data_IF_440851118556
#
_entry.id   IF_440851118556
#
_cell.length_a   1.000
_cell.length_b   1.000
_cell.length_c   1.000
_cell.angle_alpha   90.00
_cell.angle_beta   90.00
_cell.angle_gamma   90.00
#
_symmetry.space_group_name_H-M   'P 1'
#
loop_
_entity.id
_entity.type
_entity.pdbx_description
1 polymer ?
#
# COMPACT_ATOMS: atom_id res chain seq x y z
N UNK A 1 13.63 13.25 20.53
CA UNK A 1 14.46 13.31 19.39
C UNK A 1 13.69 12.57 18.14
N UNK A 2 13.91 13.84 17.57
CA UNK A 2 12.62 13.34 16.29
C UNK A 2 13.29 11.97 15.63
N UNK A 3 12.55 11.04 15.39
CA UNK A 3 13.03 9.64 14.62
C UNK A 3 13.34 10.33 12.72
N UNK A 4 14.04 9.74 12.43
CA UNK A 4 14.74 9.83 10.92
C UNK A 4 14.22 8.95 9.93
N UNK A 5 13.19 8.59 8.74
CA UNK A 5 13.31 7.42 7.87
C UNK A 5 13.86 7.93 6.44
N UNK A 6 14.24 6.83 6.31
CA UNK A 6 14.52 6.39 4.29
C UNK A 6 12.96 5.86 4.17
N UNK A 7 12.89 6.35 2.77
CA UNK A 7 11.36 5.77 1.89
C UNK A 7 11.98 4.75 0.93
N UNK A 8 12.02 3.84 0.49
CA UNK A 8 12.55 2.87 -0.90
C UNK A 8 11.58 2.37 -1.14
N UNK A 9 11.55 1.86 -2.80
CA UNK A 9 10.14 2.46 -3.41
C UNK A 9 8.68 2.99 -3.22
N UNK A 10 9.06 4.44 -2.82
CA UNK A 10 8.24 4.91 -2.29
C UNK A 10 7.03 4.88 -2.76
N UNK A 11 6.54 5.10 -4.24
CA UNK A 11 5.51 4.85 -4.93
C UNK A 11 5.29 6.35 -5.10
N UNK A 12 4.18 6.97 -4.83
CA UNK A 12 3.31 8.10 -3.93
C UNK A 12 3.53 9.08 -2.96
N UNK A 13 4.35 7.95 -1.82
CA UNK A 13 4.52 8.50 -0.90
C UNK A 13 3.51 7.76 0.41
N UNK A 14 2.43 6.92 0.47
CA UNK A 14 1.81 6.56 1.20
C UNK A 14 2.25 6.00 2.20
N UNK A 15 3.54 5.15 2.72
CA UNK A 15 4.73 5.08 3.47
C UNK A 15 4.91 6.45 4.57
N UNK A 16 5.98 7.24 3.59
CA UNK A 16 5.99 8.91 3.83
C UNK A 16 5.46 9.39 5.05
N UNK A 17 3.83 9.57 3.94
CA UNK A 17 2.55 10.11 4.87
C UNK A 17 2.77 9.59 5.88
N UNK A 18 2.47 7.84 6.12
CA UNK A 18 2.10 7.69 7.61
C UNK A 18 3.39 8.09 9.15
N UNK A 19 4.43 7.29 8.08
CA UNK A 19 5.46 7.84 9.04
C UNK A 19 5.56 9.69 9.60
N UNK A 20 5.29 10.59 8.47
CA UNK A 20 5.03 11.85 8.96
C UNK A 20 4.42 12.02 9.57
N UNK A 21 3.08 11.46 9.42
CA UNK A 21 1.80 11.28 10.60
C UNK A 21 2.25 10.73 12.25
N UNK A 22 3.27 9.66 12.00
CA UNK A 22 4.03 9.31 13.08
C UNK A 22 4.63 10.23 13.66
N UNK A 23 5.31 11.21 13.63
CA UNK A 23 6.23 12.04 14.01
C UNK A 23 7.73 12.14 13.21
N UNK A 24 7.81 10.83 12.33
CA UNK A 24 8.82 10.99 11.85
C UNK A 24 9.44 11.79 10.74
N UNK A 25 10.40 12.44 10.50
CA UNK A 25 11.47 13.24 9.80
C UNK A 25 12.20 12.43 8.18
N UNK A 26 11.34 12.61 7.27
CA UNK A 26 11.19 11.50 6.01
C UNK A 26 12.25 12.06 5.40
N UNK A 27 13.45 12.02 5.74
CA UNK A 27 15.22 12.46 5.25
C UNK A 27 14.92 12.28 3.36
N UNK A 28 14.87 10.87 3.18
CA UNK A 28 14.69 10.79 1.84
C UNK A 28 13.90 9.61 0.85
N UNK A 29 13.20 9.84 0.27
CA UNK A 29 12.73 8.87 -0.67
C UNK A 29 13.56 8.65 -2.10
N UNK A 30 13.33 6.94 -2.01
CA UNK A 30 13.76 6.29 -3.34
C UNK A 30 12.72 5.59 -4.22
N UNK A 31 13.18 5.87 -5.89
CA UNK A 31 11.67 5.67 -6.51
C UNK A 31 12.36 5.39 -8.31
N UNK A 32 12.30 4.45 -9.07
CA UNK A 32 12.08 4.15 -10.73
C UNK A 32 11.20 4.81 -10.91
N UNK A 33 10.44 5.80 -10.48
CA UNK A 33 9.06 6.18 -11.65
C UNK A 33 9.47 7.47 -11.24
N UNK A 34 9.40 8.47 -12.27
CA UNK A 34 9.73 9.76 -12.24
C UNK A 34 8.73 11.04 -11.92
N UNK A 35 7.14 10.31 -12.21
CA UNK A 35 5.71 10.54 -12.09
C UNK A 35 5.43 10.13 -10.41
N UNK A 36 6.31 9.67 -9.81
CA UNK A 36 5.45 9.29 -8.96
C UNK A 36 6.57 9.73 -7.65
N UNK A 37 7.68 10.36 -7.95
CA UNK A 37 8.53 10.69 -7.40
C UNK A 37 8.39 12.79 -7.56
N UNK A 38 7.59 12.81 -8.66
CA UNK A 38 6.90 14.09 -8.39
C UNK A 38 5.77 14.19 -7.44
N UNK A 39 4.84 13.26 -7.82
CA UNK A 39 3.55 13.53 -6.55
C UNK A 39 4.70 13.57 -5.19
N UNK A 40 5.57 12.72 -5.04
CA UNK A 40 6.18 12.57 -3.68
C UNK A 40 6.70 14.40 -3.36
N UNK A 41 6.95 14.68 -4.19
CA UNK A 41 8.09 16.22 -3.85
C UNK A 41 6.76 17.12 -3.77
N UNK A 42 5.59 16.88 -4.38
CA UNK A 42 4.49 17.94 -4.17
C UNK A 42 4.10 18.12 -2.72
N UNK A 43 4.35 16.73 -2.00
CA UNK A 43 3.93 16.56 -0.64
C UNK A 43 4.54 16.36 0.53
N UNK A 44 6.06 16.15 0.18
CA UNK A 44 7.09 16.06 1.41
C UNK A 44 8.38 16.48 0.68
N UNK A 45 8.18 18.32 0.48
CA UNK A 45 8.85 19.01 -0.47
C UNK A 45 10.50 19.20 0.08
N UNK A 46 10.66 18.77 1.94
CA UNK A 46 12.05 19.17 2.18
C UNK A 46 12.77 17.61 2.29
N UNK A 47 12.06 16.55 2.31
CA UNK A 47 12.62 15.30 1.64
C UNK A 47 13.30 15.37 0.24
N UNK A 48 14.75 14.64 0.97
CA UNK A 48 15.91 14.19 -0.69
C UNK A 48 14.99 13.16 -1.06
N UNK A 49 15.36 13.45 -2.67
CA UNK A 49 14.94 12.54 -3.91
C UNK A 49 15.55 12.19 -4.90
N UNK A 50 15.19 10.73 -4.64
CA UNK A 50 15.83 10.37 -5.83
C UNK A 50 15.45 9.17 -6.72
N UNK A 51 15.83 9.53 -7.98
CA UNK A 51 15.15 9.09 -9.14
C UNK A 51 15.84 7.90 -9.41
N UNK A 52 15.39 6.69 -9.02
CA UNK A 52 17.16 5.19 -8.84
C UNK A 52 16.12 4.56 -9.33
N UNK A 53 16.67 2.94 -9.86
CA UNK A 53 16.73 1.54 -9.75
C UNK A 53 17.32 1.17 -8.40
N UNK A 54 16.55 0.57 -7.83
CA UNK A 54 17.32 0.15 -6.30
C UNK A 54 17.88 -1.19 -6.39
N UNK A 55 17.32 -1.70 -7.52
CA UNK A 55 18.07 -3.34 -7.83
C UNK A 55 19.45 -2.80 -8.15
N UNK A 56 20.15 -1.65 -8.49
CA UNK A 56 21.53 -1.09 -9.27
C UNK A 56 22.29 0.12 -8.37
N UNK A 57 21.57 0.34 -7.54
CA UNK A 57 22.10 1.55 -6.63
C UNK A 57 23.33 1.77 -5.76
N UNK A 58 23.99 2.27 -5.62
CA UNK A 58 24.99 2.26 -4.64
C UNK A 58 24.23 3.26 -3.12
N UNK A 59 23.77 2.51 -2.61
CA UNK A 59 23.30 2.39 -1.18
C UNK A 59 24.22 3.68 -0.25
N UNK A 60 25.76 3.65 -0.91
CA UNK A 60 26.29 4.48 0.45
C UNK A 60 26.04 6.06 0.30
N UNK A 61 25.56 6.18 -1.15
CA UNK A 61 25.27 7.55 -1.82
C UNK A 61 23.91 8.21 -0.98
N UNK A 62 23.21 7.58 -0.34
CA UNK A 62 22.02 8.07 0.58
C UNK A 62 22.37 8.41 2.02
N UNK A 63 21.66 8.98 2.40
CA UNK A 63 22.00 10.15 3.66
C UNK A 63 21.80 8.82 4.85
N UNK A 64 22.01 8.44 5.84
CA UNK A 64 21.66 8.29 7.24
C UNK A 64 20.70 8.64 7.26
N UNK A 65 19.85 7.60 8.04
CA UNK A 65 18.76 7.65 8.66
C UNK A 65 18.45 6.93 9.96
N UNK A 66 17.17 6.50 10.94
CA UNK A 66 17.63 5.78 12.09
C UNK A 66 16.51 4.69 11.73
N UNK A 67 15.63 4.79 10.63
CA UNK A 67 14.85 3.86 10.04
C UNK A 67 14.96 3.30 8.99
N UNK A 68 14.32 2.19 7.97
CA UNK A 68 14.14 2.29 6.63
C UNK A 68 12.35 1.41 5.99
N UNK A 69 11.69 2.19 5.95
CA UNK A 69 10.44 1.63 5.02
C UNK A 69 11.05 1.60 3.64
N UNK A 70 10.70 -0.22 3.45
CA UNK A 70 11.17 -0.78 1.88
C UNK A 70 9.72 -1.44 1.42
N UNK A 71 9.09 -1.21 0.15
CA UNK A 71 8.22 -1.78 -0.86
C UNK A 71 8.80 -2.32 -1.67
N UNK A 72 9.28 -3.15 -1.89
CA UNK A 72 9.76 -4.16 -3.46
C UNK A 72 8.50 -4.35 -4.04
N UNK A 73 8.93 -4.44 -5.66
CA UNK A 73 8.08 -5.25 -6.62
C UNK A 73 7.31 -6.10 -6.22
N UNK A 74 5.74 -5.99 -5.93
CA UNK A 74 5.25 -7.29 -5.71
C UNK A 74 4.37 -7.77 -6.78
N UNK A 75 4.33 -7.21 -8.04
CA UNK A 75 3.72 -7.78 -9.06
C UNK A 75 3.60 -9.15 -9.85
N UNK A 76 4.89 -9.77 -9.11
CA UNK A 76 5.09 -11.28 -9.49
C UNK A 76 4.72 -11.73 -8.38
N UNK A 77 4.94 -11.38 -7.12
CA UNK A 77 4.06 -12.38 -6.23
C UNK A 77 2.71 -12.40 -6.34
N UNK A 78 1.95 -10.83 -6.38
CA UNK A 78 0.43 -10.88 -6.15
C UNK A 78 -0.07 -12.03 -7.27
N UNK A 79 -1.40 -12.73 -6.91
CA UNK A 79 -2.22 -13.21 -7.79
C UNK A 79 -2.71 -12.85 -8.91
N UNK A 80 -2.87 -11.74 -8.65
CA UNK A 80 -3.56 -10.26 -9.67
C UNK A 80 -3.00 -10.71 -10.93
N UNK A 81 -3.27 -11.10 -12.01
CA UNK A 81 -3.07 -11.42 -13.17
C UNK A 81 -3.36 -13.03 -13.45
N UNK A 82 -4.36 -13.93 -13.26
CA UNK A 82 -4.14 -15.10 -13.11
C UNK A 82 -3.26 -15.82 -13.21
N UNK A 83 -1.87 -15.65 -12.77
CA UNK A 83 -0.48 -16.23 -12.58
C UNK A 83 -0.43 -16.81 -11.63
N UNK A 84 0.07 -18.58 -12.00
CA UNK A 84 0.43 -19.53 -10.81
C UNK A 84 1.41 -19.45 -10.26
N UNK A 85 1.94 -19.66 -9.26
CA UNK A 85 2.92 -19.72 -8.52
C UNK A 85 4.17 -21.11 -9.28
N UNK A 86 4.90 -20.89 -10.08
CA UNK A 86 5.32 -22.13 -10.40
C UNK A 86 6.00 -23.18 -9.01
N UNK A 87 6.51 -24.20 -9.20
CA UNK A 87 6.98 -25.41 -8.69
C UNK A 87 8.55 -24.07 -7.99
N UNK A 88 9.21 -24.33 -7.08
CA UNK A 88 10.30 -23.91 -6.25
C UNK A 88 11.82 -23.83 -7.31
N UNK A 89 12.39 -25.54 -7.48
CA UNK A 89 12.75 -25.66 -8.60
C UNK A 89 13.02 -24.54 -9.80
N UNK A 90 11.62 -24.51 -10.21
CA UNK A 90 11.44 -24.09 -11.80
C UNK A 90 11.51 -22.54 -11.38
N UNK A 91 11.21 -21.63 -10.42
CA UNK A 91 11.49 -20.21 -10.02
C UNK A 91 12.55 -19.86 -9.98
N UNK A 92 13.46 -21.13 -9.31
CA UNK A 92 15.23 -20.59 -8.97
C UNK A 92 15.94 -20.48 -9.81
N UNK A 93 15.66 -21.07 -11.44
CA UNK A 93 15.73 -21.13 -12.50
C UNK A 93 16.29 -19.55 -12.74
N UNK A 94 14.81 -18.57 -12.66
CA UNK A 94 15.04 -17.37 -12.87
C UNK A 94 14.88 -16.67 -14.25
N UNK A 95 14.14 -17.80 -15.14
CA UNK A 95 13.87 -17.70 -16.58
C UNK A 95 12.78 -16.96 -17.01
N UNK A 96 11.69 -16.71 -15.93
CA UNK A 96 10.25 -15.54 -15.88
C UNK A 96 10.86 -14.23 -16.14
N UNK A 97 9.76 -13.40 -16.60
CA UNK A 97 9.88 -11.90 -16.52
C UNK A 97 10.16 -11.63 -15.22
N UNK A 98 9.54 -12.67 -14.29
CA UNK A 98 9.26 -11.91 -12.98
C UNK A 98 10.64 -12.37 -12.12
N UNK A 99 11.07 -12.78 -12.73
CA UNK A 99 12.21 -12.71 -12.26
C UNK A 99 13.49 -11.58 -11.74
N UNK A 100 13.18 -10.42 -12.16
CA UNK A 100 13.86 -9.15 -12.04
C UNK A 100 12.34 -8.80 -10.77
N UNK A 101 11.50 -8.76 -10.65
CA UNK A 101 10.50 -8.30 -9.78
C UNK A 101 11.14 -8.71 -8.72
N UNK A 102 10.72 -10.59 -8.41
CA UNK A 102 11.30 -10.97 -7.15
C UNK A 102 12.95 -10.42 -6.40
N UNK A 103 13.72 -10.01 -7.45
CA UNK A 103 15.27 -9.64 -7.03
C UNK A 103 15.10 -8.13 -6.39
N UNK A 104 14.00 -7.52 -6.78
CA UNK A 104 13.78 -6.29 -5.66
C UNK A 104 13.75 -6.28 -4.37
N UNK A 105 13.48 -7.60 -3.94
CA UNK A 105 13.59 -7.75 -2.34
C UNK A 105 15.15 -7.66 -1.37
N UNK A 106 15.68 -8.22 -2.87
CA UNK A 106 17.20 -7.53 -2.30
C UNK A 106 18.10 -6.36 -1.70
N UNK A 107 17.56 -5.19 -2.48
CA UNK A 107 17.92 -4.06 -2.02
C UNK A 107 17.38 -3.88 -0.83
N UNK A 108 16.52 -4.59 0.19
CA UNK A 108 16.71 -4.54 1.55
C UNK A 108 17.66 -4.95 2.70
N UNK A 109 18.19 -6.35 2.02
CA UNK A 109 19.70 -6.35 2.34
C UNK A 109 20.63 -5.49 2.49
N UNK A 110 20.62 -5.19 0.51
CA UNK A 110 21.72 -4.61 0.40
C UNK A 110 21.88 -3.42 1.22
N UNK A 111 20.58 -2.29 1.30
CA UNK A 111 20.45 -1.19 1.83
C UNK A 111 20.79 -1.04 3.81
N UNK A 112 20.27 -2.45 4.58
CA UNK A 112 20.51 -2.80 5.77
C UNK A 112 21.95 -2.70 5.76
N UNK A 113 22.54 -3.56 5.09
CA UNK A 113 24.05 -3.58 5.33
C UNK A 113 25.18 -2.38 5.61
N UNK A 114 24.34 -1.15 4.56
CA UNK A 114 25.13 -0.03 4.70
C UNK A 114 24.66 1.19 5.29
N UNK A 115 23.82 1.18 5.72
CA UNK A 115 23.36 1.83 7.22
C UNK A 115 23.26 1.04 8.32
N UNK A 116 22.93 -0.02 8.33
CA UNK A 116 22.59 -0.66 10.26
C UNK A 116 21.38 0.17 10.57
N UNK A 117 20.13 0.48 10.12
CA UNK A 117 19.03 1.07 10.68
C UNK A 117 18.42 0.37 11.95
N UNK A 118 17.95 1.31 12.72
CA UNK A 118 17.84 0.86 14.21
C UNK A 118 16.41 -0.33 14.13
N UNK A 119 15.93 0.07 12.85
CA UNK A 119 14.23 -1.00 12.25
C UNK A 119 14.72 -1.07 10.67
N UNK A 120 13.74 -1.50 10.28
CA UNK A 120 13.68 -2.00 8.75
C UNK A 120 12.39 -2.13 8.85
N UNK A 121 11.08 -1.79 8.03
CA UNK A 121 9.89 -2.15 7.87
C UNK A 121 9.71 -2.14 6.26
N UNK A 122 9.21 -3.70 5.77
CA UNK A 122 9.20 -4.14 4.70
C UNK A 122 7.49 -4.89 4.31
N UNK A 123 7.03 -3.96 3.26
CA UNK A 123 5.49 -4.06 3.10
C UNK A 123 5.48 -5.11 1.68
N UNK A 124 5.02 -6.07 1.70
CA UNK A 124 3.97 -6.69 0.11
C UNK A 124 3.01 -7.44 0.79
N UNK A 125 2.76 -7.85 -0.85
CA UNK A 125 1.15 -9.03 -0.82
C UNK A 125 1.88 -10.42 0.07
N UNK A 126 0.61 -10.62 0.77
CA UNK A 126 0.50 -11.79 1.42
C UNK A 126 1.69 -12.99 0.66
N UNK A 127 1.51 -13.15 -0.48
CA UNK A 127 2.43 -14.29 -1.37
C UNK A 127 3.37 -14.02 -1.13
N UNK A 128 4.45 -12.66 -0.63
CA UNK A 128 5.43 -12.87 -0.38
C UNK A 128 6.23 -13.93 -0.16
N UNK A 129 5.76 -14.08 1.42
CA UNK A 129 5.61 -14.90 2.37
C UNK A 129 6.18 -16.49 1.64
N UNK A 130 5.55 -17.13 0.30
CA UNK A 130 5.19 -17.86 -0.21
C UNK A 130 6.47 -17.99 -1.85
N UNK A 131 7.29 -17.10 -1.47
CA UNK A 131 8.72 -17.09 -2.57
C UNK A 131 9.67 -18.20 -2.13
N UNK A 132 9.87 -18.57 -3.70
CA UNK A 132 10.77 -20.30 -2.79
C UNK A 132 12.26 -19.48 -2.08
N UNK A 133 13.00 -18.25 -2.28
CA UNK A 133 14.01 -17.60 -2.07
C UNK A 133 13.29 -16.80 -0.26
N UNK A 134 12.05 -16.97 0.20
CA UNK A 134 11.67 -15.88 1.22
C UNK A 134 12.21 -16.70 2.71
N UNK A 135 12.79 -17.85 2.87
CA UNK A 135 13.97 -17.90 4.16
C UNK A 135 14.99 -17.68 3.96
N UNK A 136 15.75 -17.96 3.21
CA UNK A 136 17.10 -17.57 2.72
C UNK A 136 17.39 -15.71 2.67
N UNK A 137 16.06 -15.43 2.15
CA UNK A 137 16.36 -13.77 2.41
C UNK A 137 16.29 -12.98 3.98
N UNK A 138 15.53 -13.87 4.62
CA UNK A 138 15.19 -13.47 5.85
C UNK A 138 16.87 -13.93 6.42
N UNK A 139 17.24 -15.01 6.14
CA UNK A 139 18.54 -15.47 6.85
C UNK A 139 19.85 -14.60 6.48
N UNK A 140 19.50 -13.68 4.93
CA UNK A 140 20.43 -12.57 4.57
C UNK A 140 20.10 -11.28 6.03
N UNK A 141 19.41 -11.06 6.35
CA UNK A 141 19.20 -10.19 7.05
C UNK A 141 19.15 -10.52 8.68
N UNK A 142 19.17 -12.01 9.00
CA UNK A 142 19.58 -12.27 10.41
C UNK A 142 21.11 -12.52 10.40
N UNK A 143 21.51 -12.77 9.06
CA UNK A 143 23.50 -12.30 8.98
C UNK A 143 23.44 -11.04 9.45
N UNK A 144 22.83 -10.24 8.93
CA UNK A 144 23.01 -8.73 9.59
C UNK A 144 22.68 -8.36 11.38
N UNK A 145 22.43 -9.27 11.63
CA UNK A 145 21.92 -9.18 13.14
C UNK A 145 20.39 -8.59 13.48
N UNK A 146 19.64 -8.76 12.43
CA UNK A 146 18.15 -8.35 13.05
C UNK A 146 17.37 -10.00 13.02
N UNK A 147 16.01 -9.75 13.38
CA UNK A 147 15.65 -10.06 13.99
C UNK A 147 14.17 -10.04 13.48
N UNK A 148 13.29 -10.62 12.69
CA UNK A 148 11.86 -10.14 11.87
C UNK A 148 11.03 -10.59 13.21
N UNK A 149 9.79 -9.51 12.97
CA UNK A 149 8.49 -9.93 13.24
C UNK A 149 7.90 -10.22 11.96
N UNK A 150 7.09 -10.81 11.81
CA UNK A 150 6.02 -10.94 10.49
C UNK A 150 4.52 -10.73 11.01
N UNK A 151 3.83 -10.30 10.73
CA UNK A 151 2.41 -9.52 10.35
C UNK A 151 1.45 -9.52 9.56
N UNK A 152 0.43 -10.07 9.50
CA UNK A 152 -0.21 -9.48 8.22
C UNK A 152 -1.54 -8.62 8.39
N UNK A 153 -2.05 -7.56 8.13
CA UNK A 153 -2.52 -6.66 8.49
C UNK A 153 -3.42 -5.84 7.37
N UNK A 154 -4.81 -6.23 7.62
CA UNK A 154 -5.96 -5.65 6.53
C UNK A 154 -6.26 -3.96 7.42
N UNK A 155 -6.31 -3.08 6.23
CA UNK A 155 -6.34 -1.58 6.10
C UNK A 155 -7.53 -1.37 6.71
N UNK A 156 -8.70 -2.19 6.96
CA UNK A 156 -10.37 -2.06 7.77
C UNK A 156 -9.39 -2.03 9.28
N UNK A 157 -8.91 -2.81 9.56
CA UNK A 157 -8.62 -2.70 10.98
C UNK A 157 -7.96 -1.05 11.46
N UNK A 158 -7.86 -0.58 10.86
CA UNK A 158 -7.11 0.72 11.01
C UNK A 158 -7.72 2.17 10.39
N UNK A 159 -9.05 2.16 10.86
CA UNK A 159 -9.99 2.81 10.17
C UNK A 159 -10.31 3.48 8.74
N UNK A 160 -9.80 2.22 8.22
CA UNK A 160 -10.14 2.84 6.46
C UNK A 160 -11.24 2.25 6.00
N UNK A 161 -11.75 2.54 4.98
CA UNK A 161 -12.96 1.77 4.40
C UNK A 161 -12.54 0.88 3.37
N UNK A 162 -11.52 0.00 3.64
CA UNK A 162 -11.11 -0.71 2.01
C UNK A 162 -10.69 -2.19 3.02
N UNK A 163 -10.86 -3.66 2.68
CA UNK A 163 -10.24 -5.14 2.71
C UNK A 163 -9.21 -4.45 1.77
N UNK A 164 -8.29 -4.26 2.52
CA UNK A 164 -6.51 -4.42 2.04
C UNK A 164 -5.74 -5.25 2.71
N UNK A 165 -5.42 -6.37 2.80
CA UNK A 165 -4.56 -7.29 3.98
C UNK A 165 -2.91 -7.09 3.28
N UNK A 166 -1.95 -6.86 3.65
CA UNK A 166 -0.50 -7.15 3.37
C UNK A 166 -0.03 -6.86 4.37
N UNK A 167 0.88 -8.32 4.14
CA UNK A 167 2.14 -8.48 4.59
C UNK A 167 3.21 -7.60 5.44
N UNK A 168 3.66 -7.28 6.32
CA UNK A 168 4.61 -6.74 7.14
C UNK A 168 5.53 -7.76 7.97
N UNK A 169 6.59 -7.25 7.21
CA UNK A 169 8.12 -7.60 8.23
C UNK A 169 8.83 -6.73 9.09
N UNK A 170 8.97 -6.65 10.20
CA UNK A 170 9.58 -5.57 10.98
C UNK A 170 11.27 -6.03 11.30
N UNK A 171 11.80 -5.78 11.37
CA UNK A 171 13.23 -6.30 11.76
C UNK A 171 13.92 -5.39 12.26
N UNK A 172 14.30 -5.56 13.90
CA UNK A 172 14.27 -5.10 14.85
C UNK A 172 16.39 -6.19 15.32
N UNK A 173 16.67 -5.35 15.81
CA UNK A 173 17.86 -5.85 16.54
C UNK A 173 17.33 -7.20 17.56
N UNK A 174 16.49 -6.78 18.62
CA UNK A 174 15.52 -7.63 19.88
C UNK A 174 14.24 -8.66 19.02
N UNK A 175 13.69 -8.07 18.16
CA UNK A 175 12.48 -8.71 17.02
C UNK A 175 11.49 -9.03 18.35
N UNK A 176 11.34 -7.57 18.97
CA UNK A 176 10.13 -7.43 20.33
C UNK A 176 9.13 -6.44 19.88
N UNK A 177 8.98 -6.12 19.00
CA UNK A 177 8.56 -4.80 18.50
C UNK A 177 6.61 -5.33 18.98
N UNK A 178 5.85 -4.64 19.84
CA UNK A 178 4.96 -4.41 20.21
C UNK A 178 3.96 -4.56 19.13
N UNK A 179 3.56 -5.34 18.56
CA UNK A 179 2.27 -5.34 17.24
C UNK A 179 1.18 -5.69 17.43
N UNK A 180 0.66 -5.98 18.88
CA UNK A 180 -0.42 -6.39 19.18
C UNK A 180 -1.49 -5.36 18.87
N UNK A 181 -2.62 -5.48 17.77
CA UNK A 181 -3.52 -4.97 17.60
C UNK A 181 -4.91 -4.55 18.26
N UNK A 182 -5.15 -3.56 18.55
CA UNK A 182 -6.53 -3.15 19.05
C UNK A 182 -7.46 -2.75 18.47
N UNK A 183 -8.49 -3.48 18.04
CA UNK A 183 -9.53 -3.83 17.23
C UNK A 183 -10.26 -2.54 17.42
N UNK A 184 -10.50 -1.36 15.90
CA UNK A 184 -10.61 -0.63 15.58
C UNK A 184 -11.76 -0.58 15.14
N UNK A 185 -13.17 0.18 14.55
CA UNK A 185 -14.31 -0.25 14.01
C UNK A 185 -13.95 -0.08 12.42
N UNK A 186 -14.06 -0.53 11.25
CA UNK A 186 -13.73 -0.30 10.00
C UNK A 186 -14.64 0.73 10.18
N UNK A 187 -14.44 1.64 8.93
CA UNK A 187 -14.82 2.91 7.93
C UNK A 187 -15.61 2.04 7.09
N UNK A 188 -16.78 3.18 6.86
CA UNK A 188 -17.69 1.98 5.63
C UNK A 188 -17.18 3.16 4.37
N UNK A 189 -17.57 2.17 3.20
CA UNK A 189 -17.11 3.11 1.59
C UNK A 189 -18.02 4.54 1.30
N UNK A 190 -19.08 4.96 2.24
CA UNK A 190 -19.88 6.29 2.13
C UNK A 190 -18.75 7.21 2.74
N UNK A 191 -18.11 7.04 3.79
CA UNK A 191 -17.26 8.49 4.54
C UNK A 191 -16.03 8.24 3.10
N UNK A 192 -16.21 8.14 2.22
CA UNK A 192 -14.79 8.74 1.31
C UNK A 192 -15.55 9.35 -0.09
N UNK A 193 -16.85 8.93 -0.35
CA UNK A 193 -17.66 9.03 -1.10
C UNK A 193 -17.66 10.89 -1.53
N UNK A 194 -17.84 11.39 -2.76
CA UNK A 194 -18.55 12.37 -3.37
C UNK A 194 -19.95 12.73 -3.23
N UNK A 195 -20.34 13.59 -2.57
CA UNK A 195 -22.42 13.34 -2.86
C UNK A 195 -22.52 13.45 -4.40
N UNK A 196 -21.65 13.37 -5.33
CA UNK A 196 -22.22 13.18 -6.99
C UNK A 196 -22.43 11.64 -6.69
N UNK A 197 -23.86 11.75 -7.77
CA UNK A 197 -24.55 10.12 -7.41
C UNK A 197 -24.26 9.98 -8.80
N UNK A 198 -23.60 10.12 -9.40
CA UNK A 198 -23.49 10.19 -11.48
C UNK A 198 -24.67 10.31 -12.13
N UNK A 199 -24.52 9.77 -13.20
CA UNK A 199 -25.68 10.12 -14.17
C UNK A 199 -26.77 8.95 -14.24
N UNK A 200 -27.96 9.30 -15.19
CA UNK A 200 -28.99 8.32 -15.16
C UNK A 200 -28.54 7.28 -15.55
N UNK A 201 -28.79 5.95 -15.63
CA UNK A 201 -28.50 5.13 -16.54
C UNK A 201 -29.52 4.96 -17.94
N UNK A 202 -29.21 5.12 -18.93
CA UNK A 202 -30.18 4.90 -20.63
C UNK A 202 -29.69 3.76 -20.75
N UNK A 203 -28.88 3.01 -20.94
CA UNK A 203 -28.57 1.86 -21.32
C UNK A 203 -28.01 0.79 -20.55
N UNK A 204 -28.30 -1.02 -20.67
CA UNK A 204 -27.02 -1.65 -19.88
C UNK A 204 -26.27 -1.71 -19.79
N UNK A 205 -25.41 -1.54 -18.59
CA UNK A 205 -23.75 -1.71 -18.47
C UNK A 205 -23.51 -3.25 -17.79
N UNK A 206 -21.93 -3.16 -17.67
CA UNK A 206 -21.64 -4.72 -17.38
C UNK A 206 -21.85 -4.67 -15.92
N UNK A 207 -22.04 -3.87 -14.98
CA UNK A 207 -22.75 -3.86 -13.69
C UNK A 207 -24.54 -3.71 -13.48
N UNK A 208 -24.92 -4.11 -14.49
CA UNK A 208 -26.96 -3.98 -14.63
C UNK A 208 -27.19 -5.05 -13.52
N UNK A 209 -26.56 -6.22 -13.97
CA UNK A 209 -27.15 -6.96 -12.79
C UNK A 209 -27.17 -6.96 -11.56
N UNK A 210 -25.92 -6.18 -10.83
CA UNK A 210 -26.02 -5.84 -8.93
C UNK A 210 -27.03 -4.47 -9.34
N UNK A 211 -27.43 -3.88 -10.05
CA UNK A 211 -27.69 -2.50 -10.05
C UNK A 211 -29.23 -2.59 -9.83
N UNK A 212 -29.89 -3.72 -10.33
CA UNK A 212 -31.53 -4.44 -10.37
C UNK A 212 -31.50 -4.96 -9.17
N UNK A 213 -30.31 -5.31 -8.79
CA UNK A 213 -30.41 -6.29 -7.13
C UNK A 213 -30.44 -4.95 -5.92
N UNK A 214 -30.69 -4.16 -6.09
CA UNK A 214 -30.24 -2.78 -5.07
C UNK A 214 -32.58 -2.33 -4.84
N UNK A 215 -32.88 -2.35 -4.13
CA UNK A 215 -34.23 -2.35 -3.41
C UNK A 215 -34.28 -0.80 -2.75
N UNK A 216 -32.94 -0.57 -1.91
CA UNK A 216 -33.30 0.23 -0.86
C UNK A 216 -32.97 1.87 -1.74
N UNK A 217 -33.93 3.03 -1.74
CA UNK A 217 -34.13 3.87 -2.75
C UNK A 217 -33.40 4.96 -1.85
N UNK A 218 -32.51 5.77 -2.54
CA UNK A 218 -31.75 6.87 -1.99
C UNK A 218 -30.25 6.51 -1.36
N UNK A 219 -30.81 5.12 -1.81
CA UNK A 219 -29.06 4.59 -0.68
C UNK A 219 -28.20 4.11 -1.99
N UNK A 220 -26.76 4.56 -1.34
CA UNK A 220 -25.63 4.47 -2.51
C UNK A 220 -25.05 2.81 -2.01
N UNK A 221 -24.87 2.27 -2.92
CA UNK A 221 -24.39 1.02 -3.29
C UNK A 221 -23.05 1.28 -3.62
N UNK A 222 -22.27 0.13 -3.48
CA UNK A 222 -20.86 -0.31 -4.17
C UNK A 222 -21.39 -1.56 -5.35
N UNK A 223 -20.93 -1.32 -6.15
CA UNK A 223 -20.71 -2.36 -7.48
C UNK A 223 -19.33 -2.26 -8.31
N UNK A 224 -18.87 -3.65 -8.60
CA UNK A 224 -17.74 -3.65 -9.20
C UNK A 224 -17.91 -4.71 -10.72
N UNK A 225 -16.89 -4.29 -11.47
CA UNK A 225 -16.49 -4.72 -12.61
C UNK A 225 -15.79 -6.16 -12.00
N UNK A 226 -16.67 -6.99 -12.16
CA UNK A 226 -16.34 -8.49 -11.66
C UNK A 226 -17.30 -9.04 -11.59
N UNK A 227 -17.18 -10.35 -12.02
CA UNK A 227 -18.01 -11.52 -12.93
C UNK A 227 -18.77 -11.87 -11.23
N UNK A 228 -19.89 -12.03 -11.56
CA UNK A 228 -20.92 -12.32 -10.33
C UNK A 228 -20.71 -11.67 -8.85
N UNK A 229 -20.14 -10.20 -9.10
CA UNK A 229 -20.22 -9.52 -7.90
C UNK A 229 -22.01 -9.27 -7.54
N UNK A 230 -22.06 -8.72 -6.29
CA UNK A 230 -23.16 -8.56 -5.70
C UNK A 230 -23.41 -7.40 -5.36
N UNK A 231 -24.31 -6.01 -5.50
CA UNK A 231 -24.16 -5.26 -5.36
C UNK A 231 -24.21 -4.97 -3.32
N UNK A 232 -23.45 -3.62 -3.03
CA UNK A 232 -22.76 -3.67 -1.34
C UNK A 232 -23.15 -2.03 -0.80
N UNK A 233 -24.27 -2.40 -0.02
CA UNK A 233 -24.58 -0.81 0.85
C UNK A 233 -23.37 -0.50 1.34
N UNK A 234 -23.20 1.03 0.68
CA UNK A 234 -21.59 1.57 1.13
C UNK A 234 -21.72 2.10 2.62
N UNK A 235 -22.68 2.58 2.93
CA UNK A 235 -23.25 2.85 4.34
C UNK A 235 -22.66 1.74 5.48
N UNK A 236 -22.46 0.27 4.94
CA UNK A 236 -22.22 -0.40 5.76
C UNK A 236 -20.86 -1.66 5.03
N UNK A 237 -20.36 -1.30 3.92
CA UNK A 237 -19.36 -2.68 3.68
C UNK A 237 -18.47 -1.17 3.37
N UNK A 238 -17.56 -1.81 3.76
CA UNK A 238 -16.09 -1.30 3.23
C UNK A 238 -15.70 -1.63 1.42
N UNK A 239 -15.11 -0.73 0.79
CA UNK A 239 -14.21 -1.64 -0.76
C UNK A 239 -13.61 -2.66 -0.79
N UNK A 240 -13.42 -3.51 -1.79
CA UNK A 240 -12.48 -4.33 -2.01
C UNK A 240 -11.15 -3.58 -2.23
N UNK A 241 -10.09 -4.54 -2.51
CA UNK A 241 -8.94 -3.48 -2.43
C UNK A 241 -8.78 -2.62 -3.95
N UNK A 242 -8.18 -1.31 -3.51
CA UNK A 242 -7.72 -0.71 -5.01
C UNK A 242 -6.76 -0.89 -5.64
N UNK A 243 -7.03 -1.22 -6.67
CA UNK A 243 -5.77 -2.00 -7.57
C UNK A 243 -5.29 -0.54 -8.76
N UNK A 244 -4.04 -1.09 -8.96
CA UNK A 244 -3.15 -0.10 -9.20
C UNK A 244 -3.22 -0.11 -11.58
N UNK A 245 -4.52 -0.96 -11.24
CA UNK A 245 -4.72 -0.71 -12.98
C UNK A 245 -6.23 -1.13 -12.88
N UNK A 246 -6.55 -0.48 -14.01
CA UNK A 246 -8.39 -0.59 -14.00
C UNK A 246 -8.87 0.38 -13.24
N UNK A 247 -10.07 0.86 -13.34
CA UNK A 247 -11.67 1.18 -13.33
C UNK A 247 -12.67 -0.07 -12.09
N UNK A 248 -12.16 -0.70 -11.57
CA UNK A 248 -13.11 -1.86 -11.14
C UNK A 248 -14.45 -1.03 -10.26
N UNK A 249 -14.03 0.21 -9.32
CA UNK A 249 -15.38 0.35 -8.29
C UNK A 249 -15.84 1.02 -8.81
N UNK A 250 -17.07 1.04 -8.78
CA UNK A 250 -18.50 2.31 -9.34
C UNK A 250 -19.51 2.28 -7.75
N UNK A 251 -20.12 3.13 -8.09
CA UNK A 251 -21.51 3.47 -7.12
C UNK A 251 -22.98 3.27 -8.06
N UNK A 252 -23.61 3.02 -7.62
CA UNK A 252 -25.15 3.09 -7.88
C UNK A 252 -26.15 3.35 -6.79
N UNK A 253 -27.28 3.80 -7.23
CA UNK A 253 -28.15 5.09 -6.43
C UNK A 253 -29.85 4.70 -6.63
N UNK A 254 -30.64 4.54 -6.62
CA UNK A 254 -31.74 4.02 -6.90
C UNK A 254 -32.37 5.19 -6.28
N UNK A 255 -32.50 6.43 -7.30
CA UNK A 255 -33.36 7.38 -7.32
C UNK A 255 -34.96 7.61 -7.88
N UNK A 256 -35.25 8.73 -7.55
CA UNK A 256 -36.60 9.09 -8.01
C UNK A 256 -37.05 8.85 -9.67
N UNK A 257 -35.66 9.44 -10.19
CA UNK A 257 -36.09 9.36 -11.64
C UNK A 257 -35.51 7.96 -12.40
N UNK A 258 -34.91 7.25 -11.80
CA UNK A 258 -34.33 5.71 -11.94
C UNK A 258 -32.78 5.81 -10.66
N UNK A 259 -32.26 4.59 -11.97
CA UNK A 259 -30.70 4.51 -11.35
C UNK A 259 -29.58 4.92 -11.76
N UNK A 260 -29.15 5.88 -10.72
CA UNK A 260 -27.60 6.35 -11.47
C UNK A 260 -26.84 5.90 -11.32
N UNK A 261 -25.76 6.13 -11.67
CA UNK A 261 -24.50 5.26 -11.42
C UNK A 261 -23.31 6.20 -12.12
N UNK A 262 -22.30 6.42 -11.22
CA UNK A 262 -20.67 6.41 -11.71
C UNK A 262 -19.40 5.31 -10.65
N UNK A 263 -18.43 5.72 -11.76
CA UNK A 263 -16.97 5.04 -11.44
C UNK A 263 -16.76 5.84 -10.05
N UNK A 264 -15.92 5.32 -9.05
CA UNK A 264 -15.39 5.45 -7.97
C UNK A 264 -14.25 6.91 -9.06
N UNK A 265 -14.00 8.40 -8.40
CA UNK A 265 -12.71 9.20 -8.95
C UNK A 265 -11.23 8.61 -8.17
N UNK A 266 -10.87 9.00 -8.78
CA UNK A 266 -8.77 8.76 -8.19
C UNK A 266 -8.91 9.93 -6.61
N UNK A 267 -9.88 10.92 -6.23
CA UNK A 267 -9.95 10.99 -4.97
C UNK A 267 -10.49 10.54 -3.89
N UNK A 268 -11.34 10.00 -4.12
CA UNK A 268 -12.16 8.54 -3.72
C UNK A 268 -11.22 7.58 -2.78
N UNK A 269 -10.60 7.06 -4.02
CA UNK A 269 -9.86 6.07 -4.45
C UNK A 269 -8.45 6.36 -3.24
N UNK A 270 -7.91 7.81 -3.57
CA UNK A 270 -7.10 7.95 -2.40
C UNK A 270 -7.43 8.17 -1.21
N UNK A 271 -8.46 8.69 -0.75
CA UNK A 271 -9.34 8.80 0.60
C UNK A 271 -9.43 7.53 1.47
N UNK A 272 -9.32 6.25 0.33
CA UNK A 272 -9.89 4.47 0.69
C UNK A 272 -8.50 4.33 1.61
N UNK A 273 -7.16 4.80 0.76
CA UNK A 273 -5.58 4.61 0.72
C UNK A 273 -5.54 5.28 2.05
N UNK A 274 -6.22 6.54 3.08
CA UNK A 274 -5.79 7.32 3.99
C UNK A 274 -4.86 8.63 3.52
N UNK A 275 -4.97 9.25 2.17
CA UNK A 275 -4.18 10.27 2.16
C UNK A 275 -5.31 11.08 2.26
N UNK A 276 -4.52 12.30 2.87
CA UNK A 276 -5.68 13.93 3.31
C UNK A 276 -6.51 14.12 1.56
N UNK A 277 -6.84 15.39 1.71
CA UNK A 277 -7.70 15.19 0.79
C UNK A 277 -6.79 16.84 0.02
N UNK A 278 -5.83 17.52 0.91
CA UNK A 278 -5.03 17.84 0.65
C UNK A 278 -3.78 16.99 -0.25
N UNK A 279 -3.59 15.68 -0.66
CA UNK A 279 -2.43 15.46 -0.75
C UNK A 279 -2.88 15.32 -2.39
N UNK A 280 -1.45 16.01 -3.17
CA UNK A 280 -1.72 16.14 -4.88
C UNK A 280 -0.79 15.05 -5.04
N UNK A 281 -1.27 14.75 -6.08
CA UNK A 281 -0.96 13.88 -7.21
C UNK A 281 -0.68 14.60 -8.85
N UNK A 282 0.50 14.31 -9.33
CA UNK A 282 1.44 14.13 -10.99
C UNK A 282 0.75 13.11 -12.02
N UNK A 283 1.00 13.26 -12.70
CA UNK A 283 0.70 12.63 -13.89
C UNK A 283 -1.20 13.11 -14.64
N UNK A 284 -1.16 11.59 -15.75
CA UNK A 284 -2.44 11.50 -15.96
C UNK A 284 -3.11 10.89 -15.17
N UNK A 285 -4.97 10.95 -15.47
CA UNK A 285 -5.39 10.49 -14.61
C UNK A 285 -4.91 8.68 -14.11
N UNK A 286 -4.96 7.88 -15.30
CA UNK A 286 -4.08 6.69 -15.22
C UNK A 286 -3.18 6.21 -14.07
N UNK A 287 -2.46 7.56 -14.33
CA UNK A 287 -0.75 7.24 -13.45
C UNK A 287 -1.34 7.27 -12.24
N UNK A 288 -2.32 8.74 -11.77
CA UNK A 288 -2.66 8.43 -10.27
C UNK A 288 -3.39 7.23 -10.14
N UNK A 289 -4.37 6.80 -10.91
CA UNK A 289 -4.70 5.58 -10.19
C UNK A 289 -3.31 4.50 -9.80
N UNK A 290 -3.03 4.54 -10.89
CA UNK A 290 -1.34 3.41 -10.65
C UNK A 290 -0.90 4.00 -8.98
N UNK A 291 -0.49 5.24 -9.13
CA UNK A 291 0.10 5.40 -7.89
C UNK A 291 -0.76 5.10 -6.32
N UNK A 292 -2.13 5.43 -6.65
CA UNK A 292 -2.42 4.76 -5.73
C UNK A 292 -3.09 3.54 -5.11
N UNK A 293 -2.99 2.61 -6.30
CA UNK A 293 -3.24 1.38 -6.20
C UNK A 293 -1.47 0.60 -5.69
N UNK A 294 -0.75 1.37 -5.80
CA UNK A 294 0.54 0.55 -5.14
C UNK A 294 0.79 1.53 -3.88
N UNK A 295 0.25 1.92 -3.73
CA UNK A 295 0.77 2.93 -2.23
C UNK A 295 0.19 1.70 -0.89
N UNK A 296 1.55 1.63 0.12
CA UNK A 296 0.63 1.69 0.97
C UNK A 296 -0.55 2.38 1.96
N UNK A 297 -1.48 1.95 2.67
CA UNK A 297 -2.06 2.68 3.71
C UNK A 297 -1.82 3.49 4.54
N UNK A 298 -2.08 4.38 4.21
CA UNK A 298 -1.19 5.85 5.19
C UNK A 298 -1.41 5.40 6.84
N UNK A 299 -2.54 4.81 7.27
CA UNK A 299 -3.06 4.69 8.26
C UNK A 299 -2.30 3.26 8.95
N UNK A 300 -1.89 2.40 8.47
CA UNK A 300 -1.09 1.20 8.70
C UNK A 300 0.21 1.54 8.81
N UNK A 301 0.51 2.48 8.02
CA UNK A 301 1.79 2.87 7.73
C UNK A 301 2.43 3.75 9.13
N UNK A 302 1.62 4.56 9.82
CA UNK A 302 1.52 5.18 10.58
C UNK A 302 1.80 5.10 11.93
N UNK A 303 0.62 3.42 12.06
CA UNK A 303 0.45 2.78 13.28
C UNK A 303 1.86 2.17 13.42
N UNK A 304 2.56 1.50 12.43
CA UNK A 304 3.45 0.20 12.61
C UNK A 304 4.83 1.78 12.91
N UNK A 305 4.86 2.97 12.12
CA UNK A 305 6.17 3.59 12.76
C UNK A 305 6.09 4.56 14.08
N UNK A 306 4.59 4.25 14.71
CA UNK A 306 4.17 4.36 15.49
C UNK A 306 4.93 3.72 16.60
N UNK A 307 4.34 1.81 16.41
CA UNK A 307 4.77 1.12 17.41
C UNK A 307 6.65 1.06 16.86
N UNK A 308 7.08 0.87 16.05
CA UNK A 308 8.76 0.92 16.10
C UNK A 308 9.68 2.03 17.01
N UNK A 309 8.85 3.59 16.57
CA UNK A 309 9.17 4.54 17.34
C UNK A 309 9.51 4.57 18.50
N UNK A 310 7.98 3.74 19.69
CA UNK A 310 8.00 3.95 20.65
C UNK A 310 8.83 2.57 21.05
N UNK A 311 9.43 1.66 20.50
CA UNK A 311 10.17 0.22 20.73
C UNK A 311 11.25 0.51 20.69
N UNK A 312 12.40 1.62 19.79
CA UNK A 312 13.75 2.44 19.90
C UNK A 312 13.87 3.48 20.65
N UNK A 313 12.62 3.95 20.76
CA UNK A 313 12.80 5.18 22.11
C UNK A 313 13.04 4.64 23.27
N UNK A 314 12.47 3.59 23.87
CA UNK A 314 12.77 3.10 24.97
C UNK A 314 13.81 2.14 25.16
N UNK A 315 14.31 1.61 24.07
CA UNK A 315 15.86 0.81 24.11
C UNK A 315 16.27 1.60 24.24
N UNK A 316 16.84 3.04 23.90
CA UNK A 316 17.68 4.01 24.44
C UNK A 316 17.77 4.66 25.47
N UNK A 317 16.09 4.42 25.99
CA UNK A 317 16.19 4.56 27.85
C UNK A 317 16.82 4.06 28.55
N UNK A 318 17.04 2.76 28.37
CA UNK A 318 17.03 1.80 28.73
C UNK A 318 18.57 1.29 29.09
#
# INVERSE_FOLDING_TARGET
>A
MTLTATDLFAGAGGSSEGLSQAGYDVRLCANHWPVAVHTHQLNHPDTEHRIANLSETDFRTFPKTDIAWVSPSCVWHARSGGRKTPPADVERLRADAGAIDRATAFAVIAASEVHGYEAVIVENVAEFGKWSLFDWWLDGMRALGYREQIVTLNAKDFGLPQHRVRLFIVFTRSGDVDLRMSTIDSAHADSILDADLGKPITRPLYVTPQIEQIEDRGVTHLVTYRRNAKARRADRFPLATVTAGGNHHGIATLTDDGPRFRMLTNRECARAQGFPDSYQFAGKASDVKKQIGNAVPVNVAKWLGERVGAHITHAVAA
#
